data_IF_223080480964
#
_entry.id   IF_223080480964
#
_cell.length_a   1.000
_cell.length_b   1.000
_cell.length_c   1.000
_cell.angle_alpha   90.00
_cell.angle_beta   90.00
_cell.angle_gamma   90.00
#
_symmetry.space_group_name_H-M   'P 1'
#
loop_
_entity.id
_entity.type
_entity.pdbx_description
1 polymer ?
#
# COMPACT_ATOMS: atom_id res chain seq x y z
N UNK A 1 -9.13 7.16 42.64
CA UNK A 1 -10.39 8.20 42.40
C UNK A 1 -10.21 7.78 40.55
N UNK A 2 -11.58 8.10 40.38
CA UNK A 2 -11.63 7.85 38.59
C UNK A 2 -11.33 8.83 37.99
N UNK A 3 -10.47 9.06 37.05
CA UNK A 3 -10.55 10.21 36.15
C UNK A 3 -10.59 9.81 34.94
N UNK A 4 -11.91 9.96 34.36
CA UNK A 4 -12.31 10.17 32.87
C UNK A 4 -10.99 11.30 32.29
N UNK A 5 -10.79 10.57 31.55
CA UNK A 5 -10.00 11.80 30.16
C UNK A 5 -11.30 11.63 28.97
N UNK A 6 -11.44 12.91 28.60
CA UNK A 6 -12.38 13.25 27.77
C UNK A 6 -12.35 12.87 26.49
N UNK A 7 -12.46 12.06 25.81
CA UNK A 7 -12.42 11.83 23.89
C UNK A 7 -12.97 13.26 23.47
N UNK A 8 -11.57 13.94 23.25
CA UNK A 8 -11.43 14.96 22.47
C UNK A 8 -12.08 14.64 21.30
N UNK A 9 -13.71 14.88 20.83
CA UNK A 9 -14.21 14.60 19.29
C UNK A 9 -13.57 15.44 18.35
N UNK A 10 -12.42 15.34 17.75
CA UNK A 10 -12.04 15.70 16.41
C UNK A 10 -12.26 15.16 15.67
N UNK A 11 -12.91 15.60 14.20
CA UNK A 11 -14.07 14.47 13.47
C UNK A 11 -13.19 14.71 11.87
N UNK A 12 -11.88 13.77 12.25
CA UNK A 12 -11.17 13.12 11.15
C UNK A 12 -10.34 12.28 11.89
N UNK A 13 -10.68 11.07 10.98
CA UNK A 13 -9.97 9.99 10.40
C UNK A 13 -9.30 9.10 11.43
N UNK A 14 -10.23 8.30 12.28
CA UNK A 14 -10.07 7.54 13.09
C UNK A 14 -9.80 6.21 12.38
N UNK A 15 -10.04 6.02 11.19
CA UNK A 15 -9.41 4.75 10.27
C UNK A 15 -8.31 4.94 9.78
N UNK A 16 -7.55 5.65 10.03
CA UNK A 16 -5.91 5.38 9.62
C UNK A 16 -5.72 3.93 9.67
N UNK A 17 -6.21 2.84 9.20
CA UNK A 17 -4.97 1.59 8.84
C UNK A 17 -4.94 1.93 7.42
N UNK A 18 -3.43 1.41 7.77
CA UNK A 18 -2.15 1.67 6.51
C UNK A 18 -2.42 0.72 5.32
N UNK A 19 -2.28 1.39 4.10
CA UNK A 19 -1.97 0.98 2.95
C UNK A 19 -3.01 0.52 2.14
N UNK A 20 -2.93 1.17 0.56
CA UNK A 20 -4.23 0.36 -0.18
C UNK A 20 -3.33 0.32 -1.36
N UNK A 21 -3.13 -0.79 -1.82
CA UNK A 21 -3.01 -1.23 -3.32
C UNK A 21 -4.00 -0.90 -4.05
N UNK A 22 -3.64 -0.44 -6.26
CA UNK A 22 -4.50 -0.14 -6.70
C UNK A 22 -5.55 -0.97 -7.36
N UNK A 23 -6.50 -1.49 -6.24
CA UNK A 23 -7.83 -1.97 -6.06
C UNK A 23 -8.35 -1.71 -4.72
N UNK A 24 -7.85 -1.12 -3.57
CA UNK A 24 -8.12 -1.01 -2.21
C UNK A 24 -8.35 -1.85 -1.40
N UNK A 25 -7.17 -3.23 -1.76
CA UNK A 25 -7.10 -3.95 -0.56
C UNK A 25 -6.20 -4.12 0.82
N UNK A 26 -6.52 -4.51 1.68
CA UNK A 26 -5.88 -4.41 2.65
C UNK A 26 -4.10 -4.90 2.97
N UNK A 27 -3.26 -3.99 2.74
CA UNK A 27 -1.90 -4.09 2.63
C UNK A 27 -1.23 -4.67 4.33
N UNK A 28 -2.31 -4.54 4.96
CA UNK A 28 -1.78 -4.85 6.45
C UNK A 28 -1.38 -6.98 6.44
N UNK A 29 -1.65 -7.49 5.78
CA UNK A 29 -1.73 -9.34 5.60
C UNK A 29 -0.52 -9.40 4.69
N UNK A 30 0.31 -8.25 4.37
CA UNK A 30 0.91 -8.60 2.81
C UNK A 30 2.57 -9.11 3.49
N UNK A 31 3.28 -9.93 3.01
CA UNK A 31 4.39 -9.94 2.90
C UNK A 31 5.64 -9.21 3.04
N UNK A 32 6.40 -9.10 3.98
CA UNK A 32 7.77 -8.04 3.07
C UNK A 32 9.10 -8.72 3.01
N UNK A 33 9.65 -7.99 2.08
CA UNK A 33 10.21 -8.96 1.13
C UNK A 33 11.56 -7.80 1.23
N UNK A 34 12.59 -7.99 0.74
CA UNK A 34 13.83 -7.29 0.12
C UNK A 34 13.96 -7.60 -1.36
N UNK A 35 13.42 -6.29 -2.28
CA UNK A 35 13.11 -6.88 -3.22
C UNK A 35 14.43 -5.24 -4.10
N UNK A 36 15.16 -5.51 -5.21
CA UNK A 36 16.02 -4.57 -5.22
C UNK A 36 16.56 -3.87 -4.58
N UNK A 37 17.08 -4.48 -3.45
CA UNK A 37 17.83 -3.46 -2.27
C UNK A 37 16.73 -2.96 -1.54
N UNK A 38 15.59 -3.25 -1.90
CA UNK A 38 14.03 -1.92 -1.15
C UNK A 38 13.41 -3.24 -0.33
N UNK A 39 13.06 -2.68 0.65
CA UNK A 39 12.03 -3.18 1.59
C UNK A 39 10.90 -3.02 1.30
N UNK A 40 10.07 -3.99 1.00
CA UNK A 40 8.87 -3.63 0.25
C UNK A 40 7.91 -4.87 0.72
N UNK A 41 6.62 -4.46 0.80
CA UNK A 41 5.13 -5.17 0.99
C UNK A 41 4.75 -5.86 -0.36
N UNK A 42 4.39 -6.77 0.03
CA UNK A 42 3.87 -7.74 -1.16
C UNK A 42 2.14 -7.59 -0.57
N UNK A 43 1.50 -7.39 -1.92
CA UNK A 43 -0.03 -7.28 -2.18
C UNK A 43 -0.58 -8.97 -1.97
N UNK A 44 -1.09 -9.46 -0.75
CA UNK A 44 -1.81 -11.17 -0.93
C UNK A 44 -2.24 -10.82 -2.14
N UNK A 45 -3.52 -9.80 -2.31
CA UNK A 45 -4.42 -10.10 -3.54
C UNK A 45 -3.58 -10.06 -5.11
N UNK A 46 -2.50 -9.34 -5.11
CA UNK A 46 -2.32 -8.72 -6.72
C UNK A 46 -1.05 -9.13 -7.01
N UNK A 47 -0.40 -9.11 -5.69
CA UNK A 47 0.92 -9.10 -5.98
C UNK A 47 1.93 -8.56 -5.92
N UNK A 48 1.16 -7.28 -6.01
CA UNK A 48 2.34 -6.20 -6.73
C UNK A 48 2.71 -5.80 -5.34
N UNK A 49 4.36 -4.89 -5.79
CA UNK A 49 5.56 -4.32 -4.78
C UNK A 49 5.67 -3.18 -4.30
N UNK A 50 5.50 -3.19 -3.16
CA UNK A 50 5.51 -1.58 -3.06
C UNK A 50 6.54 -0.95 -1.94
N UNK A 51 7.07 -0.40 -2.49
CA UNK A 51 8.59 0.28 -1.29
C UNK A 51 7.76 0.49 -0.12
N UNK A 52 8.42 0.02 1.33
CA UNK A 52 7.94 0.90 2.59
C UNK A 52 8.49 2.32 3.05
N UNK A 53 9.55 2.43 1.92
CA UNK A 53 10.61 3.72 2.04
C UNK A 53 9.64 4.80 1.52
N UNK A 54 9.25 5.01 0.23
CA UNK A 54 8.82 5.44 -0.38
C UNK A 54 7.42 5.83 -1.10
N UNK A 55 6.79 4.37 -1.22
CA UNK A 55 5.16 3.98 -1.51
C UNK A 55 5.78 3.53 -3.36
N UNK A 56 6.52 3.24 -3.43
CA UNK A 56 6.53 3.44 -4.79
C UNK A 56 6.55 1.69 -5.26
N UNK A 57 5.54 1.24 -6.71
CA UNK A 57 5.19 0.36 -7.27
C UNK A 57 6.38 0.02 -7.96
N UNK A 58 6.71 -1.67 -7.69
CA UNK A 58 8.01 -2.11 -8.79
C UNK A 58 7.53 -2.77 -9.76
N UNK A 59 7.77 -3.31 -10.27
CA UNK A 59 7.46 -4.68 -11.45
C UNK A 59 8.88 -4.57 -12.53
N UNK A 60 8.70 -6.42 -12.66
CA UNK A 60 9.99 -6.62 -13.34
C UNK A 60 9.36 -6.98 -14.65
N UNK A 61 10.53 -6.36 -15.79
CA UNK A 61 10.40 -6.44 -17.27
C UNK A 61 11.81 -6.45 -17.62
N UNK A 62 11.21 -6.83 -19.09
CA UNK A 62 12.82 -7.57 -19.96
C UNK A 62 13.46 -6.18 -19.96
N UNK A 63 14.86 -6.08 -20.11
CA UNK A 63 15.49 -5.09 -21.09
C UNK A 63 15.39 -4.47 -22.21
N UNK A 64 15.02 -3.84 -22.69
CA UNK A 64 14.80 -3.75 -24.35
C UNK A 64 16.50 -3.66 -25.14
N UNK A 65 16.56 -3.75 -26.28
CA UNK A 65 17.61 -4.39 -26.70
C UNK A 65 18.84 -4.70 -26.34
N UNK A 66 18.51 -5.95 -25.57
CA UNK A 66 19.48 -6.94 -25.30
C UNK A 66 19.78 -8.25 -25.86
N UNK A 67 20.47 -9.14 -26.68
CA UNK A 67 20.71 -10.39 -27.40
C UNK A 67 20.07 -11.34 -26.24
N UNK A 68 20.44 -11.25 -24.73
CA UNK A 68 19.67 -12.02 -24.00
C UNK A 68 18.75 -11.46 -23.40
N UNK A 69 17.86 -12.26 -22.82
CA UNK A 69 16.63 -12.03 -21.79
C UNK A 69 16.87 -11.67 -20.53
N UNK A 70 17.43 -10.47 -19.60
CA UNK A 70 17.50 -10.01 -18.87
C UNK A 70 16.48 -9.43 -18.42
N UNK A 71 15.83 -9.47 -17.20
CA UNK A 71 14.93 -9.04 -16.26
C UNK A 71 15.12 -8.30 -15.48
N UNK A 72 14.66 -6.77 -15.56
CA UNK A 72 15.25 -5.77 -14.33
C UNK A 72 14.01 -5.17 -13.87
N UNK A 73 14.62 -4.72 -12.48
CA UNK A 73 12.74 -4.21 -11.49
C UNK A 73 13.27 -2.14 -12.25
N UNK A 74 11.93 -2.54 -12.11
CA UNK A 74 11.48 -0.80 -12.92
C UNK A 74 10.52 -0.62 -12.13
N UNK A 75 10.23 1.50 -11.44
CA UNK A 75 9.49 1.78 -10.67
C UNK A 75 7.81 1.83 -11.99
N UNK A 76 7.27 1.85 -11.12
CA UNK A 76 5.94 2.69 -11.85
C UNK A 76 5.63 4.10 -10.70
N UNK A 77 6.29 4.57 -9.90
CA UNK A 77 6.75 5.81 -9.28
C UNK A 77 5.86 5.43 -8.27
N UNK A 78 5.64 6.47 -7.12
CA UNK A 78 5.02 6.94 -6.35
C UNK A 78 3.08 6.03 -6.36
N UNK A 79 2.76 4.85 -5.74
CA UNK A 79 1.59 4.55 -6.08
C UNK A 79 1.13 4.71 -4.51
N UNK A 80 1.66 4.80 -3.44
CA UNK A 80 1.04 4.29 -1.68
C UNK A 80 1.61 5.60 -1.28
N UNK A 81 0.78 6.41 -0.62
CA UNK A 81 1.00 7.53 0.29
C UNK A 81 1.76 6.80 1.42
N UNK A 82 3.04 7.04 1.79
CA UNK A 82 3.33 7.06 3.48
C UNK A 82 3.16 8.14 4.17
N UNK A 83 3.45 7.71 5.58
CA UNK A 83 3.43 8.30 6.43
C UNK A 83 4.29 7.85 7.69
N UNK A 84 5.53 8.85 8.11
CA UNK A 84 6.42 8.47 8.93
C UNK A 84 6.11 8.20 10.30
N UNK A 85 6.29 7.09 10.54
CA UNK A 85 6.37 6.43 11.95
C UNK A 85 7.40 6.22 12.64
N UNK A 86 7.20 6.90 14.11
CA UNK A 86 8.51 6.92 15.28
C UNK A 86 7.97 6.52 16.29
N UNK A 87 8.98 5.46 16.95
CA UNK A 87 8.44 5.17 18.34
C UNK A 87 9.17 6.21 19.77
N UNK A 88 8.72 5.98 20.54
CA UNK A 88 9.17 6.82 21.49
C UNK A 88 8.59 6.06 22.91
N UNK A 89 9.15 5.65 24.03
CA UNK A 89 8.95 5.04 24.84
C UNK A 89 8.11 3.48 25.24
N UNK A 90 8.42 3.15 23.92
CA UNK A 90 7.54 1.92 23.22
C UNK A 90 5.98 2.29 22.69
N UNK A 91 5.66 3.50 22.78
CA UNK A 91 4.31 4.02 21.76
C UNK A 91 4.71 4.35 20.38
N UNK A 92 3.84 4.15 19.49
CA UNK A 92 4.50 4.34 18.39
C UNK A 92 3.77 5.45 17.82
N UNK A 93 4.08 6.04 17.18
CA UNK A 93 3.46 7.70 16.60
C UNK A 93 3.33 7.92 15.38
N UNK A 94 2.26 8.36 14.38
CA UNK A 94 2.71 8.43 12.99
C UNK A 94 2.00 9.61 12.93
N UNK A 95 3.13 10.01 12.11
CA UNK A 95 2.88 11.76 11.34
C UNK A 95 2.40 11.51 10.41
N UNK A 96 1.06 11.99 9.97
CA UNK A 96 0.55 12.21 8.53
C UNK A 96 1.75 12.96 7.11
N UNK A 97 1.44 12.58 6.34
CA UNK A 97 2.65 12.97 4.91
C UNK A 97 1.75 14.60 4.64
N UNK A 98 2.33 15.53 4.83
CA UNK A 98 2.53 16.65 4.14
C UNK A 98 2.11 17.13 2.78
N UNK A 99 2.71 15.91 2.07
CA UNK A 99 2.58 15.94 0.59
C UNK A 99 1.34 16.31 0.54
N UNK A 100 1.47 17.48 -0.76
CA UNK A 100 -0.04 17.82 -1.37
C UNK A 100 -0.36 17.65 -2.68
N UNK A 101 0.45 16.82 -3.31
CA UNK A 101 0.08 16.10 -4.67
C UNK A 101 -1.23 15.32 -4.59
N UNK A 102 -1.57 14.90 -5.42
CA UNK A 102 -2.54 13.72 -5.35
C UNK A 102 -1.78 12.51 -5.78
N UNK A 103 -2.01 11.52 -4.56
CA UNK A 103 -0.83 10.13 -5.11
C UNK A 103 -2.58 9.03 -5.47
N UNK A 104 -2.21 8.15 -6.11
CA UNK A 104 -3.50 7.05 -6.90
C UNK A 104 -4.24 6.74 -5.18
N UNK A 105 -3.28 6.12 -4.73
CA UNK A 105 -4.31 5.76 -3.16
C UNK A 105 -4.76 6.57 -2.41
N UNK A 106 -4.65 7.77 -2.61
CA UNK A 106 -5.69 8.81 -1.96
C UNK A 106 -7.31 8.85 -2.28
N UNK A 107 -7.75 8.22 -3.88
CA UNK A 107 -8.84 7.49 -3.86
C UNK A 107 -9.38 6.73 -3.21
N UNK A 108 -8.58 5.64 -2.47
CA UNK A 108 -9.55 4.85 -1.40
C UNK A 108 -9.87 5.35 -0.30
N UNK A 109 -9.51 6.88 0.32
CA UNK A 109 -9.39 7.18 1.31
C UNK A 109 -10.71 8.31 1.03
N UNK A 110 -10.97 8.27 -0.02
CA UNK A 110 -12.33 9.71 -0.11
C UNK A 110 -13.26 8.64 0.08
N UNK A 111 -15.08 9.05 0.22
CA UNK A 111 -16.03 8.24 0.57
C UNK A 111 -16.34 7.70 -0.49
N UNK A 112 -15.64 7.82 -1.89
CA UNK A 112 -16.56 7.04 -3.17
C UNK A 112 -15.58 5.88 -2.91
N UNK A 113 -13.84 5.79 -2.87
CA UNK A 113 -13.16 4.77 -2.85
C UNK A 113 -13.29 3.54 -1.82
N UNK A 114 -13.70 4.15 -0.43
CA UNK A 114 -14.47 3.46 0.61
C UNK A 114 -15.25 2.78 0.47
N UNK A 115 -16.08 2.84 -0.78
CA UNK A 115 -17.72 2.24 -1.08
C UNK A 115 -17.00 1.44 -1.74
N UNK A 116 -16.24 1.56 -2.91
CA UNK A 116 -15.24 0.79 -3.83
C UNK A 116 -14.72 -0.81 -3.22
N UNK A 117 -13.80 -0.33 -2.17
CA UNK A 117 -13.35 -0.77 -1.39
C UNK A 117 -14.27 -2.40 -0.59
N UNK A 118 -15.11 -1.46 0.52
CA UNK A 118 -16.01 -2.63 1.28
C UNK A 118 -16.58 -3.36 -0.08
N UNK A 119 -17.35 -2.98 -1.38
CA UNK A 119 -17.48 -3.83 -2.43
C UNK A 119 -16.57 -4.63 -2.54
N UNK A 120 -15.63 -4.87 -3.07
CA UNK A 120 -14.36 -5.58 -3.52
C UNK A 120 -14.10 -6.79 -2.15
N UNK A 121 -14.25 -6.53 -0.98
CA UNK A 121 -14.35 -7.17 -0.06
C UNK A 121 -15.57 -8.16 -0.22
N UNK A 122 -16.45 -7.78 -0.22
CA UNK A 122 -17.85 -8.32 -0.30
C UNK A 122 -17.81 -9.46 -1.36
N UNK A 123 -17.30 -9.65 -2.64
CA UNK A 123 -17.65 -9.76 -3.94
C UNK A 123 -16.58 -11.09 -3.75
N UNK A 124 -15.85 -11.82 -2.61
CA UNK A 124 -14.88 -12.70 -2.80
C UNK A 124 -15.37 -14.05 -3.21
N UNK A 125 -15.87 -14.25 -4.24
CA UNK A 125 -16.31 -15.35 -5.56
C UNK A 125 -16.48 -15.66 -6.81
N UNK A 126 -15.17 -15.05 -7.00
CA UNK A 126 -14.65 -15.20 -8.67
C UNK A 126 -13.60 -14.86 -8.85
N UNK A 127 -12.98 -15.69 -9.26
CA UNK A 127 -11.44 -15.88 -9.15
C UNK A 127 -11.53 -16.29 -11.02
N UNK A 128 -10.51 -15.27 -11.58
CA UNK A 128 -9.98 -15.61 -13.13
C UNK A 128 -8.08 -15.36 -12.72
N UNK A 129 -7.41 -15.64 -11.54
CA UNK A 129 -6.36 -15.63 -12.20
C UNK A 129 -5.77 -16.04 -13.75
N UNK A 130 -4.72 -14.79 -14.71
CA UNK A 130 -4.05 -15.38 -15.77
C UNK A 130 -3.15 -15.08 -15.58
N UNK A 131 -1.85 -15.34 -14.40
CA UNK A 131 -0.38 -14.90 -14.85
C UNK A 131 0.06 -16.07 -15.42
N UNK A 132 0.36 -16.06 -16.70
CA UNK A 132 0.88 -16.70 -17.63
C UNK A 132 2.63 -17.10 -17.31
N UNK A 133 2.35 -18.34 -17.17
CA UNK A 133 4.06 -18.97 -16.69
C UNK A 133 4.37 -18.81 -18.02
N UNK A 134 5.77 -18.14 -18.10
CA UNK A 134 6.58 -18.15 -19.36
C UNK A 134 7.74 -19.02 -18.91
N UNK A 135 7.69 -20.25 -19.34
CA UNK A 135 8.65 -21.30 -19.35
C UNK A 135 10.33 -21.23 -19.56
#
# INVERSE_FOLDING_TARGET
MRKTAGCLRLPLCSDNNISLTDAGGKLEHGDIEDIDKKLCIICPKHKYKITLAEGEGLFRAPVPNQEVRTFKWYSKGIKQRVHKVSEDGGDVFVTLSDTTCFIESDYYYTEQGRKVRNKVDDNRGIDSGEDEDDS
#
